data_IF_829710378401
#
_entry.id   IF_829710378401
#
_cell.length_a   1.000
_cell.length_b   1.000
_cell.length_c   1.000
_cell.angle_alpha   90.00
_cell.angle_beta   90.00
_cell.angle_gamma   90.00
#
_symmetry.space_group_name_H-M   'P 1'
#
loop_
_entity.id
_entity.type
_entity.pdbx_description
1 polymer ?
#
# COMPACT_ATOMS: atom_id res chain seq x y z
N UNK A 1 55.94 41.92 -27.20
CA UNK A 1 56.34 41.48 -26.52
C UNK A 1 55.45 40.32 -26.08
N UNK A 2 55.25 39.65 -26.44
CA UNK A 2 54.16 38.23 -25.75
C UNK A 2 54.81 37.39 -24.85
N UNK A 3 54.36 37.36 -23.38
CA UNK A 3 54.70 36.85 -22.16
C UNK A 3 54.16 35.47 -22.24
N UNK A 4 54.69 34.30 -22.35
CA UNK A 4 54.82 33.24 -22.20
C UNK A 4 54.40 32.98 -20.50
N UNK A 5 53.33 32.27 -20.03
CA UNK A 5 52.44 31.87 -18.72
C UNK A 5 53.36 30.67 -18.91
N UNK A 6 54.51 30.12 -17.53
CA UNK A 6 54.85 28.65 -17.16
C UNK A 6 53.59 27.91 -16.89
N UNK A 7 53.98 26.35 -17.90
CA UNK A 7 52.85 25.33 -17.46
C UNK A 7 52.91 25.43 -15.91
N UNK A 8 51.41 25.25 -15.44
CA UNK A 8 51.26 25.09 -14.00
C UNK A 8 51.60 24.03 -13.69
N UNK A 9 51.92 23.52 -12.25
CA UNK A 9 52.12 22.11 -11.62
C UNK A 9 51.30 20.93 -11.35
N UNK A 10 51.40 19.98 -12.19
CA UNK A 10 49.98 18.98 -11.82
C UNK A 10 49.66 18.42 -10.17
N UNK A 11 48.78 19.18 -10.22
CA UNK A 11 47.82 18.68 -8.89
C UNK A 11 47.68 16.90 -9.02
N UNK A 12 48.28 16.79 -7.83
CA UNK A 12 48.13 15.29 -7.35
C UNK A 12 46.73 15.09 -7.20
N UNK A 13 46.24 14.30 -7.80
CA UNK A 13 44.44 13.72 -7.65
C UNK A 13 44.27 13.31 -6.12
N UNK A 14 44.38 13.78 -4.94
CA UNK A 14 44.46 12.82 -3.52
C UNK A 14 43.02 11.91 -3.61
N UNK A 15 42.81 11.03 -4.06
CA UNK A 15 41.72 10.12 -3.47
C UNK A 15 40.91 10.43 -2.54
N UNK A 16 39.83 10.80 -2.53
CA UNK A 16 38.97 11.21 -1.20
C UNK A 16 39.18 9.89 -0.70
N UNK A 17 38.30 9.89 0.97
CA UNK A 17 38.68 8.92 1.76
C UNK A 17 37.75 7.36 1.19
N UNK A 18 38.21 5.93 0.49
CA UNK A 18 37.08 5.16 -0.37
C UNK A 18 36.07 5.36 1.41
N UNK A 19 34.90 5.30 0.91
CA UNK A 19 33.84 4.51 2.17
C UNK A 19 33.97 2.98 1.96
N UNK A 20 33.80 2.77 3.45
CA UNK A 20 34.21 1.17 3.60
C UNK A 20 32.89 0.09 2.69
N UNK A 21 32.90 -0.90 2.09
CA UNK A 21 31.83 -1.40 1.80
C UNK A 21 31.18 -1.79 2.75
N UNK A 22 29.99 -1.77 2.52
CA UNK A 22 28.82 -1.97 3.22
C UNK A 22 28.91 -3.33 3.54
N UNK A 23 28.68 -3.06 5.21
CA UNK A 23 29.18 -4.06 5.85
C UNK A 23 27.49 -5.11 5.85
N UNK A 24 26.96 -5.16 4.49
CA UNK A 24 25.96 -6.54 4.72
C UNK A 24 25.75 -6.63 3.49
N UNK A 25 25.39 -7.37 2.63
CA UNK A 25 25.27 -7.62 1.19
C UNK A 25 23.96 -7.12 0.71
N UNK A 26 24.02 -6.31 0.28
CA UNK A 26 23.35 -5.15 -0.83
C UNK A 26 22.56 -6.09 -2.10
N UNK A 27 21.14 -6.16 -2.11
CA UNK A 27 20.29 -6.58 -2.96
C UNK A 27 20.61 -6.06 -4.09
N UNK A 28 20.86 -6.52 -5.13
CA UNK A 28 21.43 -6.02 -6.47
C UNK A 28 19.74 -5.51 -7.15
N UNK A 29 20.33 -4.41 -7.71
CA UNK A 29 19.37 -4.00 -8.45
C UNK A 29 18.89 -4.88 -9.92
N UNK A 30 17.21 -4.48 -9.67
CA UNK A 30 16.32 -5.15 -10.46
C UNK A 30 15.84 -6.56 -10.02
N UNK A 31 15.63 -6.67 -8.55
CA UNK A 31 14.91 -8.02 -8.05
C UNK A 31 14.18 -7.73 -8.33
N UNK A 32 13.11 -6.94 -8.16
CA UNK A 32 12.05 -6.62 -7.73
C UNK A 32 10.89 -7.37 -9.54
N UNK A 33 11.83 -6.58 -10.40
CA UNK A 33 11.52 -7.55 -11.47
C UNK A 33 11.48 -9.57 -11.81
N UNK A 34 12.79 -9.80 -11.25
CA UNK A 34 12.77 -11.00 -11.16
C UNK A 34 11.60 -11.98 -10.29
N UNK A 35 11.35 -11.05 -8.82
CA UNK A 35 10.20 -11.44 -8.30
C UNK A 35 8.94 -11.16 -9.17
N UNK A 36 8.88 -10.74 -9.71
CA UNK A 36 7.57 -10.11 -9.92
C UNK A 36 7.16 -11.04 -11.29
N UNK A 37 7.95 -11.65 -12.64
CA UNK A 37 7.88 -12.88 -13.03
C UNK A 37 8.00 -14.20 -13.13
N UNK A 38 9.19 -14.42 -11.90
CA UNK A 38 9.38 -15.63 -11.24
C UNK A 38 7.59 -15.87 -10.21
N UNK A 39 7.02 -14.90 -9.26
CA UNK A 39 6.33 -15.11 -8.52
C UNK A 39 4.66 -15.24 -9.62
N UNK A 40 4.66 -14.34 -10.35
CA UNK A 40 3.80 -14.63 -11.58
C UNK A 40 3.45 -16.18 -12.19
N UNK A 41 4.64 -16.41 -12.92
CA UNK A 41 4.85 -18.09 -12.61
C UNK A 41 4.44 -18.92 -11.92
N UNK A 42 5.24 -18.55 -10.72
CA UNK A 42 4.98 -19.45 -9.94
C UNK A 42 3.00 -19.66 -9.77
N UNK A 43 2.81 -18.52 -9.36
CA UNK A 43 0.75 -18.07 -8.93
C UNK A 43 0.51 -18.83 -10.43
N UNK A 44 0.54 -18.70 -11.59
CA UNK A 44 0.02 -19.00 -12.61
C UNK A 44 0.23 -20.62 -12.14
N UNK A 45 1.09 -21.14 -12.53
CA UNK A 45 1.54 -22.80 -12.41
C UNK A 45 0.44 -23.25 -11.11
N UNK A 46 0.69 -22.68 -9.63
CA UNK A 46 -0.11 -23.38 -8.79
C UNK A 46 -1.32 -23.13 -9.12
N UNK A 47 -2.06 -22.22 -9.74
CA UNK A 47 -3.36 -22.20 -10.06
C UNK A 47 -3.72 -23.37 -10.86
N UNK A 48 -3.00 -23.35 -12.17
CA UNK A 48 -3.08 -24.46 -12.61
C UNK A 48 -3.07 -25.68 -11.80
N UNK A 49 -2.50 -26.17 -11.42
CA UNK A 49 -1.93 -27.41 -10.54
C UNK A 49 -3.53 -27.69 -9.68
N UNK A 50 -3.91 -26.66 -8.93
CA UNK A 50 -4.99 -26.42 -8.17
C UNK A 50 -6.45 -26.62 -8.43
N UNK A 51 -6.31 -26.47 -9.96
CA UNK A 51 -7.58 -26.15 -10.99
C UNK A 51 -7.94 -27.66 -11.71
N UNK A 52 -6.29 -28.06 -12.14
CA UNK A 52 -6.78 -29.30 -13.00
C UNK A 52 -6.61 -30.79 -12.25
N UNK A 53 -5.90 -31.02 -10.94
CA UNK A 53 -5.76 -32.08 -9.92
C UNK A 53 -6.94 -31.89 -8.97
N UNK A 54 -7.69 -31.13 -8.67
CA UNK A 54 -8.53 -30.36 -7.61
C UNK A 54 -7.87 -30.65 -6.92
N UNK A 55 -6.51 -30.43 -6.22
CA UNK A 55 -5.83 -30.91 -4.96
C UNK A 55 -6.26 -29.27 -4.29
N UNK A 56 -6.34 -29.79 -3.42
CA UNK A 56 -6.38 -28.38 -2.43
C UNK A 56 -5.43 -27.99 -1.33
N UNK A 57 -4.78 -28.89 -1.25
CA UNK A 57 -2.93 -28.73 -0.76
C UNK A 57 -2.12 -27.36 -1.06
N UNK A 58 -2.20 -26.92 -2.49
CA UNK A 58 -1.59 -26.15 -2.93
C UNK A 58 -2.54 -24.70 -2.97
N UNK A 59 -3.51 -24.88 -2.10
CA UNK A 59 -4.61 -23.61 -1.67
C UNK A 59 -3.66 -22.42 -0.97
N UNK A 60 -3.42 -22.76 0.21
CA UNK A 60 -2.77 -21.79 1.02
C UNK A 60 -1.54 -21.15 0.17
N UNK A 61 -0.65 -21.60 -0.73
CA UNK A 61 0.46 -21.08 -1.27
C UNK A 61 -0.37 -20.10 -2.56
N UNK A 62 -1.34 -20.47 -2.89
CA UNK A 62 -1.70 -19.63 -4.22
C UNK A 62 -2.39 -18.66 -3.51
N UNK A 63 -3.23 -18.32 -2.25
CA UNK A 63 -3.62 -17.23 -1.33
C UNK A 63 -2.39 -16.15 -1.50
N UNK A 64 -1.21 -16.69 -0.73
CA UNK A 64 -0.33 -16.35 -0.16
C UNK A 64 0.68 -15.31 -1.63
N UNK A 65 0.83 -16.20 -2.61
CA UNK A 65 1.34 -15.64 -3.90
C UNK A 65 0.44 -14.36 -3.91
N UNK A 66 -0.43 -15.03 -4.63
CA UNK A 66 -1.61 -13.99 -5.34
C UNK A 66 -1.18 -12.81 -4.01
N UNK A 67 -1.72 -12.67 -3.19
CA UNK A 67 -1.78 -11.31 -2.07
C UNK A 67 -0.47 -10.71 -1.63
N UNK A 68 0.74 -11.88 -1.65
CA UNK A 68 2.15 -10.95 -1.27
C UNK A 68 2.85 -10.81 -2.71
N UNK A 69 2.44 -11.30 -3.88
CA UNK A 69 3.60 -10.48 -5.03
C UNK A 69 3.10 -9.22 -4.88
N UNK A 70 2.72 -8.55 -5.46
CA UNK A 70 2.52 -7.27 -5.62
C UNK A 70 3.35 -6.10 -4.58
N UNK A 71 2.73 -6.51 -2.80
CA UNK A 71 3.27 -5.79 -2.18
C UNK A 71 4.77 -6.18 -1.95
N UNK A 72 4.90 -7.04 -1.88
CA UNK A 72 6.88 -7.33 -1.85
C UNK A 72 7.58 -6.89 -2.90
N UNK A 73 7.18 -7.53 -4.70
CA UNK A 73 7.28 -6.49 -5.51
C UNK A 73 7.60 -5.05 -5.34
N UNK A 74 6.49 -4.01 -4.92
CA UNK A 74 6.87 -2.69 -4.76
C UNK A 74 7.65 -2.12 -3.71
N UNK A 75 7.79 -3.05 -2.57
CA UNK A 75 8.24 -2.89 -1.57
C UNK A 75 9.69 -3.00 -1.56
N UNK A 76 10.17 -3.99 -2.44
CA UNK A 76 11.77 -4.03 -3.18
C UNK A 76 12.15 -3.11 -4.03
N UNK A 77 10.92 -3.01 -4.65
CA UNK A 77 11.32 -1.53 -5.79
C UNK A 77 11.54 -0.24 -4.97
N UNK A 78 10.51 0.34 -3.85
CA UNK A 78 10.91 1.37 -2.88
C UNK A 78 12.06 1.17 -2.52
N UNK A 79 12.58 0.28 -1.91
CA UNK A 79 13.95 -0.12 -1.59
C UNK A 79 15.06 0.16 -2.28
N UNK A 80 14.91 -0.26 -3.75
CA UNK A 80 16.10 -0.15 -4.93
C UNK A 80 16.09 1.14 -4.75
N UNK A 81 15.21 1.89 -4.95
CA UNK A 81 15.29 3.77 -5.45
C UNK A 81 15.17 4.39 -4.52
N UNK A 82 15.20 3.70 -3.17
CA UNK A 82 14.71 5.33 -2.38
C UNK A 82 15.00 4.80 -0.61
N UNK A 83 15.35 3.55 -0.55
CA UNK A 83 15.61 2.67 0.97
C UNK A 83 16.67 1.99 1.33
N UNK A 84 17.98 1.81 0.15
CA UNK A 84 19.15 1.35 0.55
C UNK A 84 19.77 1.35 1.92
N UNK A 85 20.12 2.56 2.21
CA UNK A 85 20.48 3.44 3.24
C UNK A 85 19.36 3.10 4.61
N UNK A 86 18.42 3.12 4.70
CA UNK A 86 17.33 2.58 5.59
C UNK A 86 17.41 1.22 6.24
N UNK A 87 17.73 0.44 5.60
CA UNK A 87 18.35 -1.46 5.91
C UNK A 87 17.40 -2.06 5.81
N UNK A 88 17.64 -2.96 4.58
CA UNK A 88 16.68 -4.27 4.86
C UNK A 88 15.58 -4.77 6.01
N UNK A 89 16.08 -4.82 7.27
CA UNK A 89 15.67 -5.32 8.42
C UNK A 89 14.51 -4.53 8.94
N UNK A 90 15.22 -2.94 8.72
CA UNK A 90 13.85 -2.07 9.13
C UNK A 90 12.43 -1.75 8.63
N UNK A 91 12.71 -2.29 6.97
CA UNK A 91 11.86 -2.23 5.81
C UNK A 91 11.09 -3.60 6.16
N UNK A 92 11.64 -4.23 6.25
CA UNK A 92 11.39 -6.10 6.55
C UNK A 92 10.36 -5.84 7.93
N UNK A 93 10.75 -5.46 8.89
CA UNK A 93 10.25 -4.78 10.09
C UNK A 93 8.92 -4.40 10.40
N UNK A 94 9.25 -3.33 9.23
CA UNK A 94 7.89 -1.85 8.68
C UNK A 94 6.95 -3.44 8.20
N UNK A 95 7.09 -4.05 6.96
CA UNK A 95 5.94 -4.74 6.32
C UNK A 95 5.83 -5.59 7.40
N UNK A 96 6.36 -6.27 8.08
CA UNK A 96 5.92 -7.34 9.08
C UNK A 96 5.13 -7.02 9.94
N UNK A 97 5.57 -5.54 10.72
CA UNK A 97 4.66 -4.89 11.74
C UNK A 97 3.37 -4.47 11.10
N UNK A 98 3.38 -3.58 10.11
CA UNK A 98 2.22 -3.34 9.43
C UNK A 98 1.24 -4.65 9.14
N UNK A 99 1.77 -5.83 8.44
CA UNK A 99 0.82 -7.08 8.18
C UNK A 99 0.40 -7.17 9.88
N UNK A 100 0.81 -7.70 10.21
CA UNK A 100 0.85 -8.50 11.82
C UNK A 100 -0.26 -7.81 12.87
N UNK A 101 0.61 -6.41 12.85
CA UNK A 101 0.13 -5.55 14.28
C UNK A 101 -1.23 -4.74 13.56
N UNK A 102 -0.94 -3.90 12.40
CA UNK A 102 -2.05 -3.53 11.93
C UNK A 102 -3.47 -4.51 11.58
N UNK A 103 -3.01 -5.40 10.58
CA UNK A 103 -4.50 -6.07 10.05
C UNK A 103 -5.11 -7.09 11.79
N UNK A 104 -4.68 -7.24 12.45
CA UNK A 104 -5.13 -7.95 13.92
C UNK A 104 -5.95 -6.68 14.68
N UNK A 105 -4.91 -5.83 14.62
CA UNK A 105 -6.08 -3.96 15.16
C UNK A 105 -6.86 -3.82 14.52
N UNK A 106 -6.97 -3.77 13.44
CA UNK A 106 -8.33 -3.43 12.62
C UNK A 106 -9.50 -5.09 12.86
N UNK A 107 -9.05 -6.26 12.83
CA UNK A 107 -10.17 -7.07 13.05
C UNK A 107 -10.63 -6.94 14.50
N UNK A 108 -9.94 -6.74 15.43
CA UNK A 108 -10.47 -6.33 16.31
C UNK A 108 -11.32 -5.10 17.17
N UNK A 109 -11.01 -3.90 16.33
CA UNK A 109 -11.59 -2.59 16.39
C UNK A 109 -13.15 -3.04 15.12
N UNK A 110 -12.94 -3.76 14.12
CA UNK A 110 -13.87 -3.56 13.37
C UNK A 110 -15.26 -3.98 13.63
N UNK A 111 -15.14 -5.58 14.89
CA UNK A 111 -16.10 -6.26 15.39
C UNK A 111 -17.17 -5.49 16.21
N UNK A 112 -16.83 -3.98 16.57
CA UNK A 112 -18.02 -3.06 16.74
C UNK A 112 -18.83 -2.22 16.16
N UNK A 113 -18.94 -2.53 15.08
CA UNK A 113 -19.20 -1.76 14.23
C UNK A 113 -20.72 -2.36 13.35
N UNK A 114 -21.24 -2.99 13.62
CA UNK A 114 -22.58 -4.20 12.92
C UNK A 114 -23.16 -3.91 11.83
N UNK A 115 -23.30 -2.53 11.32
CA UNK A 115 -24.29 -2.01 10.52
C UNK A 115 -23.12 -1.67 8.81
N UNK A 116 -23.55 -2.07 7.98
CA UNK A 116 -23.19 -1.01 6.39
C UNK A 116 -23.62 0.38 6.34
N UNK A 117 -22.36 1.19 6.48
CA UNK A 117 -22.96 2.76 6.91
C UNK A 117 -21.45 3.25 6.28
N UNK A 118 -21.81 4.36 6.23
CA UNK A 118 -20.89 5.50 5.89
C UNK A 118 -19.95 5.76 6.94
N UNK A 119 -20.70 5.81 8.32
CA UNK A 119 -19.93 6.23 9.26
C UNK A 119 -19.22 4.84 9.68
N UNK A 120 -19.39 3.36 9.07
CA UNK A 120 -18.55 2.42 9.24
C UNK A 120 -17.19 2.61 8.64
N UNK A 121 -17.47 2.69 7.16
CA UNK A 121 -16.49 3.27 6.47
C UNK A 121 -15.24 3.92 6.71
N UNK A 122 -15.94 5.58 7.88
CA UNK A 122 -14.79 6.54 8.37
C UNK A 122 -14.68 5.84 9.76
N UNK A 123 -15.13 5.14 10.08
CA UNK A 123 -14.53 4.47 11.88
C UNK A 123 -13.16 3.43 11.23
N UNK A 124 -13.73 2.54 10.16
CA UNK A 124 -12.55 1.95 9.84
C UNK A 124 -11.46 2.36 9.31
N UNK A 125 -11.66 3.27 8.36
CA UNK A 125 -10.58 4.05 7.84
C UNK A 125 -9.83 5.00 9.02
N UNK A 126 -10.13 5.32 9.71
CA UNK A 126 -9.27 5.84 11.19
C UNK A 126 -8.91 4.85 11.88
N UNK A 127 -9.60 4.05 12.25
CA UNK A 127 -9.19 2.84 13.52
C UNK A 127 -7.59 1.64 12.44
N UNK A 128 -7.56 1.95 11.19
CA UNK A 128 -6.83 1.22 10.65
C UNK A 128 -5.30 1.78 10.25
N UNK A 129 -5.74 2.71 9.58
CA UNK A 129 -4.84 3.88 9.54
C UNK A 129 -3.80 4.42 11.18
N UNK A 130 -4.51 4.22 12.03
CA UNK A 130 -4.05 4.08 13.43
C UNK A 130 -3.49 3.47 13.85
N UNK A 131 -4.22 2.20 13.29
CA UNK A 131 -3.24 0.56 13.68
C UNK A 131 -1.57 0.95 12.90
N UNK A 132 -2.06 1.31 11.53
CA UNK A 132 -0.74 1.24 11.05
C UNK A 132 0.62 2.34 10.90
N UNK A 133 -0.45 3.05 11.70
CA UNK A 133 0.87 4.38 12.45
C UNK A 133 1.45 3.69 13.22
N UNK A 134 0.62 2.85 14.39
CA UNK A 134 1.19 2.37 15.78
C UNK A 134 2.43 1.40 14.89
N UNK A 135 2.30 0.74 14.25
CA UNK A 135 3.25 -0.38 13.67
C UNK A 135 4.45 0.40 12.91
N UNK A 136 4.34 1.52 12.83
CA UNK A 136 5.70 1.99 11.84
C UNK A 136 6.00 2.86 13.61
N UNK A 137 5.38 3.46 14.42
CA UNK A 137 6.01 4.32 15.53
C UNK A 137 6.73 2.92 16.32
N UNK A 138 6.29 1.37 16.34
CA UNK A 138 6.82 0.48 16.75
C UNK A 138 7.82 0.02 16.25
N UNK A 139 7.96 0.09 14.96
CA UNK A 139 9.57 -0.40 14.21
C UNK A 139 10.42 0.81 14.77
N UNK A 140 10.19 2.02 14.42
CA UNK A 140 11.17 3.01 14.74
C UNK A 140 11.76 3.26 16.17
N UNK A 141 10.89 3.02 17.28
CA UNK A 141 11.42 3.73 18.48
C UNK A 141 12.52 2.71 18.77
N UNK A 142 13.23 1.79 17.74
CA UNK A 142 14.13 1.26 18.24
C UNK A 142 15.54 1.64 16.83
N UNK A 143 14.73 2.88 16.54
CA UNK A 143 15.92 3.80 15.11
C UNK A 143 15.69 4.60 15.45
N UNK A 144 16.22 5.78 16.66
CA UNK A 144 15.99 7.12 16.75
C UNK A 144 16.42 8.05 15.31
N UNK A 145 17.41 7.68 14.74
CA UNK A 145 18.42 8.17 13.49
C UNK A 145 17.81 8.36 12.39
N UNK A 146 16.47 7.34 11.97
CA UNK A 146 15.90 7.65 11.27
C UNK A 146 14.64 8.43 10.89
N UNK A 147 14.98 9.63 10.19
CA UNK A 147 14.01 10.83 10.16
C UNK A 147 14.32 11.29 8.13
N UNK A 148 13.49 11.87 8.01
CA UNK A 148 12.65 12.96 7.12
C UNK A 148 11.77 12.44 6.33
N UNK A 149 11.42 12.97 5.08
CA UNK A 149 10.32 12.44 4.39
C UNK A 149 10.55 11.50 3.32
N UNK A 150 11.57 11.74 3.07
CA UNK A 150 11.83 10.41 2.03
C UNK A 150 12.01 8.74 3.04
N UNK A 151 12.30 8.46 4.33
CA UNK A 151 12.12 7.71 4.88
C UNK A 151 11.07 7.41 5.55
N UNK A 152 9.84 8.37 5.78
CA UNK A 152 8.56 8.36 5.75
C UNK A 152 7.94 7.44 4.97
N UNK A 153 7.97 8.19 3.28
CA UNK A 153 7.54 7.66 2.33
C UNK A 153 7.86 6.19 2.48
N UNK A 154 9.11 5.75 2.40
CA UNK A 154 9.44 4.06 2.24
C UNK A 154 8.86 3.41 2.93
N UNK A 155 9.25 3.84 4.41
CA UNK A 155 8.66 2.60 5.77
C UNK A 155 7.43 2.64 5.87
N UNK A 156 6.38 4.34 5.39
CA UNK A 156 5.51 3.78 5.66
C UNK A 156 4.68 2.94 4.48
N UNK A 157 5.22 2.86 3.15
CA UNK A 157 5.04 2.76 2.07
C UNK A 157 5.04 1.20 2.58
N UNK A 158 6.22 0.83 2.97
CA UNK A 158 6.50 -1.05 3.35
C UNK A 158 5.49 -1.33 4.40
N UNK A 159 4.86 -0.52 5.24
CA UNK A 159 3.82 -0.61 6.05
C UNK A 159 2.43 -0.92 5.53
N UNK A 160 1.99 0.14 4.87
CA UNK A 160 0.77 -0.40 4.08
C UNK A 160 0.92 -1.44 2.97
N UNK A 161 2.11 -1.59 2.47
CA UNK A 161 2.45 -2.67 1.64
C UNK A 161 2.05 -4.70 2.42
N UNK A 162 2.42 -4.36 3.73
CA UNK A 162 2.57 -5.36 4.85
C UNK A 162 1.11 -5.96 5.20
N UNK A 163 0.02 -4.68 5.26
CA UNK A 163 -0.72 -4.06 5.70
C UNK A 163 -1.79 -5.08 4.74
N UNK A 164 -1.64 -4.80 3.42
CA UNK A 164 -2.66 -4.80 1.61
C UNK A 164 -2.42 -6.41 1.70
N UNK A 165 -1.30 -7.18 1.84
CA UNK A 165 -0.81 -8.45 2.12
C UNK A 165 -1.38 -9.17 2.75
N UNK A 166 -1.89 -9.13 3.79
CA UNK A 166 -2.75 -9.82 4.83
C UNK A 166 -3.13 -9.28 4.42
N UNK A 167 -4.49 -8.70 4.29
CA UNK A 167 -5.84 -8.05 4.23
C UNK A 167 -5.92 -8.80 2.91
N UNK A 168 -5.39 -8.59 1.61
CA UNK A 168 -5.79 -9.65 0.41
C UNK A 168 -5.93 -11.04 0.88
N UNK A 169 -5.03 -11.24 1.21
CA UNK A 169 -4.75 -13.10 1.83
C UNK A 169 -6.49 -13.59 2.57
N UNK A 170 -7.05 -12.33 3.50
CA UNK A 170 -8.04 -12.76 4.30
C UNK A 170 -9.42 -12.76 3.13
N UNK A 171 -9.32 -11.57 2.14
CA UNK A 171 -10.37 -11.64 1.52
C UNK A 171 -10.01 -12.67 0.39
N UNK A 172 -9.15 -12.92 -0.22
CA UNK A 172 -8.79 -14.56 -1.36
C UNK A 172 -9.13 -15.81 0.03
N UNK A 173 -8.79 -15.78 1.02
CA UNK A 173 -9.14 -17.06 2.01
C UNK A 173 -10.85 -16.74 1.67
N UNK A 174 -11.53 -15.69 1.73
CA UNK A 174 -13.18 -16.02 2.34
C UNK A 174 -13.98 -15.97 1.28
N UNK A 175 -12.78 -15.49 0.51
CA UNK A 175 -13.85 -15.73 -1.27
C UNK A 175 -13.55 -17.39 -1.92
N UNK A 176 -12.49 -17.61 -1.53
CA UNK A 176 -12.61 -19.48 -1.56
C UNK A 176 -13.34 -20.22 -0.70
N UNK A 177 -13.53 -19.78 0.65
CA UNK A 177 -14.61 -20.12 1.54
C UNK A 177 -16.00 -20.32 1.15
N UNK A 178 -16.41 -20.72 0.74
CA UNK A 178 -18.06 -19.96 0.15
C UNK A 178 -18.95 -21.30 0.90
N UNK A 179 -19.94 -20.91 1.34
CA UNK A 179 -21.24 -21.63 2.04
C UNK A 179 -21.65 -23.07 0.95
N UNK A 180 -21.50 -23.03 -0.15
CA UNK A 180 -21.76 -24.16 -1.40
C UNK A 180 -20.66 -25.13 -1.49
N UNK A 181 -18.77 -24.13 -0.34
CA UNK A 181 -17.68 -25.38 -1.04
C UNK A 181 -16.51 -24.37 -1.83
N UNK A 182 -15.44 -24.88 -1.88
CA UNK A 182 -14.58 -24.21 -2.48
C UNK A 182 -14.51 -23.44 -3.86
N UNK A 183 -14.87 -21.94 -3.86
CA UNK A 183 -15.26 -21.30 -5.46
C UNK A 183 -12.97 -20.73 -5.50
N UNK A 184 -12.42 -21.83 -5.93
CA UNK A 184 -11.63 -20.95 -6.88
C UNK A 184 -11.64 -19.69 -7.75
N UNK A 185 -13.09 -19.69 -8.76
CA UNK A 185 -13.28 -18.94 -9.38
C UNK A 185 -12.98 -17.48 -8.63
N UNK A 186 -13.72 -17.26 -7.69
CA UNK A 186 -13.96 -15.91 -6.71
C UNK A 186 -12.62 -15.65 -5.93
N UNK A 187 -11.94 -16.67 -5.36
CA UNK A 187 -10.19 -16.68 -5.31
C UNK A 187 -9.70 -15.58 -6.09
N UNK A 188 -9.23 -16.46 -7.48
CA UNK A 188 -8.58 -16.05 -8.41
C UNK A 188 -9.15 -14.64 -8.92
N UNK A 189 -10.18 -14.37 -8.96
CA UNK A 189 -11.06 -13.16 -9.44
C UNK A 189 -10.24 -12.14 -8.19
N UNK A 190 -10.44 -12.28 -7.10
CA UNK A 190 -10.32 -11.25 -5.85
C UNK A 190 -8.61 -10.75 -6.26
N UNK A 191 -7.91 -11.76 -6.28
CA UNK A 191 -6.07 -11.79 -6.67
C UNK A 191 -6.18 -10.83 -7.77
N UNK A 192 -6.70 -11.29 -8.49
CA UNK A 192 -6.24 -10.50 -10.13
C UNK A 192 -7.04 -9.13 -9.90
N UNK A 193 -8.15 -8.75 -9.15
CA UNK A 193 -8.27 -7.36 -8.75
C UNK A 193 -7.23 -6.63 -8.03
N UNK A 194 -6.95 -7.23 -6.62
CA UNK A 194 -6.51 -6.68 -5.74
C UNK A 194 -5.19 -6.49 -5.81
N UNK A 195 -4.42 -7.15 -6.74
CA UNK A 195 -2.93 -7.17 -6.86
C UNK A 195 -2.72 -6.11 -7.48
N UNK A 196 -3.00 -5.51 -8.71
CA UNK A 196 -2.89 -4.42 -9.26
C UNK A 196 -3.01 -3.37 -8.66
N UNK A 197 -3.72 -3.36 -7.20
CA UNK A 197 -4.51 -1.98 -6.87
C UNK A 197 -3.60 -1.63 -5.26
N UNK A 198 -3.38 -2.78 -5.39
CA UNK A 198 -1.81 -2.81 -3.92
C UNK A 198 -1.16 -1.24 -4.21
N UNK A 199 -0.52 -0.75 -4.87
CA UNK A 199 0.14 0.08 -4.76
C UNK A 199 -0.62 1.69 -4.11
N UNK A 200 -2.35 1.39 -4.51
CA UNK A 200 -2.57 2.49 -4.66
C UNK A 200 -3.56 3.04 -3.63
N UNK A 201 -3.82 1.66 -2.72
CA UNK A 201 -4.82 2.10 -1.43
C UNK A 201 -3.72 2.45 -0.36
N UNK A 202 -3.57 1.68 1.05
CA UNK A 202 -3.03 1.51 1.98
C UNK A 202 -1.43 1.91 2.03
N UNK A 203 -0.44 0.93 1.13
CA UNK A 203 0.44 1.81 1.02
C UNK A 203 0.95 3.01 1.20
N UNK A 204 -0.06 3.90 0.19
CA UNK A 204 -0.17 5.52 0.03
C UNK A 204 -0.24 6.18 0.71
N UNK A 205 -1.55 5.51 1.02
CA UNK A 205 -2.14 6.46 3.08
C UNK A 205 -1.05 6.46 3.61
N UNK A 206 -0.47 5.40 4.11
CA UNK A 206 0.76 4.95 4.93
C UNK A 206 1.91 5.30 4.41
N UNK A 207 2.33 5.86 3.53
CA UNK A 207 3.36 6.68 2.89
C UNK A 207 2.98 8.42 3.51
N UNK A 208 2.30 8.60 3.00
CA UNK A 208 1.75 10.12 3.14
C UNK A 208 2.03 10.57 4.84
N UNK A 209 1.18 9.70 5.66
CA UNK A 209 1.22 9.63 7.33
C UNK A 209 2.29 9.41 7.79
N UNK A 210 3.38 8.44 7.10
CA UNK A 210 4.80 8.20 7.38
C UNK A 210 5.22 9.09 7.09
N UNK A 211 5.26 9.90 5.94
CA UNK A 211 6.31 10.94 5.51
C UNK A 211 6.39 11.86 6.20
N UNK A 212 4.70 12.77 6.78
CA UNK A 212 4.71 13.40 7.67
C UNK A 212 5.03 13.54 8.99
N UNK A 213 4.90 12.08 9.51
CA UNK A 213 5.14 11.63 10.61
C UNK A 213 6.91 11.78 10.51
N UNK A 214 7.86 11.49 9.82
CA UNK A 214 9.15 11.33 9.63
C UNK A 214 9.81 12.67 9.80
N UNK A 215 9.01 13.36 8.50
CA UNK A 215 9.58 14.89 8.90
C UNK A 215 9.46 16.13 10.02
N UNK A 216 8.34 15.82 10.90
CA UNK A 216 8.28 15.88 11.87
C UNK A 216 8.84 15.35 13.10
N UNK A 217 9.97 14.04 12.78
CA UNK A 217 10.65 13.72 14.16
C UNK A 217 12.06 14.47 14.47
N UNK A 218 11.84 14.66 15.45
CA UNK A 218 12.92 15.42 16.31
C UNK A 218 14.27 15.05 16.22
N UNK A 219 15.37 15.48 16.14
CA UNK A 219 16.94 15.13 16.08
C UNK A 219 17.09 13.63 17.22
N UNK A 220 16.51 13.75 18.59
CA UNK A 220 16.80 12.71 19.38
C UNK A 220 16.00 11.54 19.03
N UNK A 221 15.31 11.71 18.11
CA UNK A 221 14.34 10.73 17.52
C UNK A 221 12.80 10.47 18.37
N UNK A 222 12.31 11.45 19.17
CA UNK A 222 11.20 11.58 20.06
C UNK A 222 10.43 11.73 18.71
N UNK A 223 9.07 11.06 18.53
CA UNK A 223 7.78 11.24 17.88
C UNK A 223 7.35 12.93 18.48
N UNK A 224 6.83 13.59 17.61
CA UNK A 224 6.15 15.23 17.96
C UNK A 224 4.82 14.87 17.48
N UNK A 225 3.27 15.50 18.36
CA UNK A 225 2.40 15.57 18.26
C UNK A 225 2.63 16.97 17.27
N UNK A 226 2.41 17.46 16.41
CA UNK A 226 2.65 18.13 15.15
C UNK A 226 0.87 18.48 14.55
N UNK A 227 0.60 19.86 14.59
CA UNK A 227 -1.15 19.53 13.67
C UNK A 227 -1.12 19.26 12.07
N UNK A 228 0.28 19.08 11.57
CA UNK A 228 0.43 18.72 10.25
C UNK A 228 0.50 17.35 10.10
N UNK A 229 1.13 16.14 11.27
CA UNK A 229 0.95 14.57 11.62
C UNK A 229 -0.47 14.53 11.80
N UNK A 230 -1.42 15.18 12.61
CA UNK A 230 -2.76 15.07 12.97
C UNK A 230 -3.48 14.67 11.70
N UNK A 231 -3.30 16.40 10.73
CA UNK A 231 -3.91 16.92 9.76
C UNK A 231 -3.99 15.69 8.67
N UNK A 232 -3.09 14.88 8.39
CA UNK A 232 -2.11 13.98 7.31
C UNK A 232 -3.18 12.99 7.69
N UNK A 233 -3.06 12.12 9.01
CA UNK A 233 -3.76 10.98 9.70
C UNK A 233 -5.63 11.18 9.30
N UNK A 234 -6.09 12.45 9.50
CA UNK A 234 -7.16 12.37 9.35
C UNK A 234 -7.30 12.68 8.06
N UNK A 235 -6.42 13.48 7.13
CA UNK A 235 -6.88 13.24 5.66
C UNK A 235 -6.95 11.76 5.03
N UNK A 236 -6.02 11.30 5.30
CA UNK A 236 -5.41 9.95 4.57
C UNK A 236 -6.94 9.07 5.33
N UNK A 237 -7.32 8.88 6.12
CA UNK A 237 -8.48 8.14 6.74
C UNK A 237 -9.69 8.53 6.09
N UNK A 238 -9.58 9.60 5.68
CA UNK A 238 -10.81 10.11 4.80
C UNK A 238 -10.80 9.43 3.15
N UNK A 239 -9.73 9.46 2.93
CA UNK A 239 -9.50 8.65 1.42
C UNK A 239 -9.06 7.85 1.51
N UNK A 240 -8.86 6.76 2.80
CA UNK A 240 -9.24 4.88 3.02
C UNK A 240 -10.87 5.17 2.68
N UNK A 241 -11.89 6.00 4.06
CA UNK A 241 -12.96 5.96 3.85
C UNK A 241 -14.08 5.65 2.63
N UNK A 242 -12.69 6.88 1.76
CA UNK A 242 -14.19 7.45 0.38
C UNK A 242 -13.45 5.69 -0.65
N UNK A 243 -12.38 5.15 -0.24
CA UNK A 243 -11.92 3.81 -1.01
C UNK A 243 -13.17 3.10 -0.43
N UNK A 244 -13.67 2.86 0.29
CA UNK A 244 -14.46 1.75 1.21
C UNK A 244 -15.76 2.21 0.64
N UNK A 245 -16.15 3.12 0.49
CA UNK A 245 -17.57 3.59 0.06
C UNK A 245 -17.81 3.57 -1.34
N UNK A 246 -16.42 3.34 -1.97
CA UNK A 246 -16.36 3.88 -3.72
C UNK A 246 -17.68 3.01 -4.04
N UNK A 247 -17.93 1.90 -3.50
CA UNK A 247 -18.86 0.47 -4.66
C UNK A 247 -20.14 1.28 -3.61
N UNK A 248 -20.89 1.34 -2.65
CA UNK A 248 -21.59 2.24 -1.72
C UNK A 248 -22.23 3.07 -2.34
N UNK A 249 -21.31 4.19 -2.82
CA UNK A 249 -21.64 5.33 -3.66
C UNK A 249 -22.07 5.06 -5.23
N UNK A 250 -20.93 4.01 -5.93
CA UNK A 250 -21.81 3.52 -7.49
C UNK A 250 -22.83 3.39 -7.10
N UNK A 251 -23.29 2.12 -6.07
CA UNK A 251 -24.80 1.49 -6.25
C UNK A 251 -26.21 2.86 -6.03
N UNK A 252 -25.38 3.61 -5.07
CA UNK A 252 -26.16 4.90 -5.14
C UNK A 252 -26.75 5.71 -5.90
N UNK A 253 -25.83 6.12 -6.69
CA UNK A 253 -25.48 7.14 -8.21
C UNK A 253 -26.22 5.95 -9.15
N UNK A 254 -26.52 4.65 -8.95
CA UNK A 254 -27.07 3.79 -10.22
C UNK A 254 -28.33 4.28 -9.73
N UNK A 255 -28.91 3.37 -8.68
CA UNK A 255 -29.99 3.71 -8.69
C UNK A 255 -30.82 5.03 -8.34
N UNK A 256 -30.24 5.97 -8.24
CA UNK A 256 -30.88 7.55 -8.37
C UNK A 256 -30.89 7.55 -9.71
N UNK A 257 -29.64 7.18 -10.74
CA UNK A 257 -30.37 7.78 -12.54
C UNK A 257 -31.08 6.46 -13.11
N UNK A 258 -31.17 6.03 -12.56
CA UNK A 258 -31.95 4.25 -13.38
C UNK A 258 -33.33 3.98 -12.64
N UNK A 259 -33.56 4.34 -11.47
CA UNK A 259 -34.79 3.95 -10.96
C UNK A 259 -35.94 4.96 -10.22
N UNK A 260 -36.92 5.06 -10.85
CA UNK A 260 -38.09 6.18 -10.86
C UNK A 260 -38.65 6.22 -9.40
N UNK A 261 -38.73 5.03 -9.03
CA UNK A 261 -38.93 5.03 -7.06
C UNK A 261 -38.32 4.50 -6.09
N UNK A 262 -37.99 5.34 -5.54
CA UNK A 262 -37.07 5.48 -4.19
C UNK A 262 -37.41 4.10 -3.21
N UNK A 263 -36.93 3.24 -3.70
CA UNK A 263 -37.49 1.67 -2.82
C UNK A 263 -35.74 2.17 -1.61
N UNK A 264 -36.43 2.43 -0.46
CA UNK A 264 -35.02 2.13 0.43
C UNK A 264 -34.51 0.88 0.73
N UNK A 265 -35.73 0.25 0.63
CA UNK A 265 -34.36 -1.58 0.84
C UNK A 265 -33.33 -1.29 -0.03
N UNK A 266 -33.28 -0.77 -1.22
CA UNK A 266 -32.14 -1.16 -1.68
C UNK A 266 -31.36 -0.57 -0.81
N UNK A 267 -30.66 0.68 -0.19
CA UNK A 267 -29.89 0.92 0.66
C UNK A 267 -29.07 -0.48 1.35
N UNK A 268 -30.27 -1.40 2.50
CA UNK A 268 -29.92 -1.94 3.17
C UNK A 268 -29.03 -3.50 2.61
N UNK A 269 -29.07 -4.00 1.33
CA UNK A 269 -28.68 -4.74 0.82
C UNK A 269 -27.51 -4.56 0.00
N UNK A 270 -26.77 -3.43 -0.49
CA UNK A 270 -25.68 -3.54 -0.44
C UNK A 270 -25.00 -4.49 -2.15
N UNK A 271 -26.08 -4.77 -3.07
CA UNK A 271 -26.67 -4.93 -4.25
C UNK A 271 -27.85 -4.24 -4.71
N UNK A 272 -27.78 -4.87 -6.35
CA UNK A 272 -29.22 -4.74 -6.86
C UNK A 272 -29.17 -5.91 -7.67
N UNK A 273 -30.80 -6.29 -6.92
CA UNK A 273 -30.97 -7.65 -7.77
C UNK A 273 -31.61 -7.34 -9.14
N UNK A 274 -31.10 -8.41 -9.98
CA UNK A 274 -30.82 -8.82 -11.07
C UNK A 274 -30.80 -7.40 -12.17
N UNK A 275 -29.67 -6.66 -11.72
CA UNK A 275 -29.44 -5.49 -12.51
C UNK A 275 -29.92 -5.55 -14.02
N UNK A 276 -30.07 -4.75 -14.58
CA UNK A 276 -29.96 -4.50 -16.31
C UNK A 276 -28.38 -4.50 -16.97
N UNK A 277 -28.49 -4.33 -18.06
CA UNK A 277 -26.87 -4.18 -18.43
C UNK A 277 -26.41 -2.78 -18.62
N UNK A 278 -27.50 -1.51 -18.76
CA UNK A 278 -27.33 -0.44 -17.88
C UNK A 278 -26.81 -0.13 -16.70
N UNK A 279 -27.49 -0.64 -15.57
CA UNK A 279 -26.98 -0.60 -14.79
C UNK A 279 -25.71 -1.31 -13.75
N UNK A 280 -25.40 -2.21 -14.28
CA UNK A 280 -24.15 -3.02 -14.51
C UNK A 280 -22.81 -1.78 -15.22
N UNK A 281 -23.34 -1.72 -16.59
CA UNK A 281 -22.33 -1.18 -16.42
C UNK A 281 -21.79 0.89 -16.30
N UNK A 282 -22.98 1.38 -15.61
CA UNK A 282 -23.16 2.62 -14.52
C UNK A 282 -22.70 2.44 -13.39
N UNK A 283 -22.43 1.03 -12.44
CA UNK A 283 -22.26 0.57 -11.62
C UNK A 283 -20.60 0.45 -11.91
N UNK A 284 -20.07 -0.43 -12.97
CA UNK A 284 -18.89 -0.52 -13.01
C UNK A 284 -18.02 0.71 -13.66
N UNK A 285 -18.71 2.00 -13.90
CA UNK A 285 -17.75 3.26 -14.28
C UNK A 285 -18.00 3.62 -13.13
N UNK A 286 -18.97 3.94 -12.28
CA UNK A 286 -18.99 4.45 -10.93
C UNK A 286 -17.69 3.91 -9.79
N UNK A 287 -18.01 3.23 -9.79
CA UNK A 287 -17.23 2.36 -8.48
C UNK A 287 -15.92 2.19 -9.36
N UNK A 288 -14.80 1.97 -10.34
CA UNK A 288 -13.62 1.98 -10.86
C UNK A 288 -13.30 3.46 -10.89
N UNK A 289 -14.31 4.26 -11.72
CA UNK A 289 -14.47 5.84 -11.61
C UNK A 289 -13.85 5.92 -10.47
N UNK A 290 -14.39 6.10 -9.51
CA UNK A 290 -14.34 6.61 -7.56
C UNK A 290 -13.13 6.54 -7.50
N UNK A 291 -12.88 4.74 -7.41
CA UNK A 291 -11.19 4.07 -6.66
C UNK A 291 -10.09 4.78 -7.97
N UNK A 292 -9.90 5.04 -9.43
CA UNK A 292 -9.36 6.02 -9.44
C UNK A 292 -8.77 7.33 -9.22
N UNK A 293 -10.28 7.90 -9.16
CA UNK A 293 -9.95 9.29 -8.47
C UNK A 293 -9.72 9.35 -7.20
N UNK A 294 -9.89 8.54 -6.04
CA UNK A 294 -9.53 8.38 -4.50
C UNK A 294 -7.65 7.90 -5.47
N UNK A 295 -7.66 6.83 -5.65
CA UNK A 295 -5.83 6.95 -5.92
C UNK A 295 -4.94 8.47 -6.85
N UNK A 296 -5.60 8.89 -7.53
CA UNK A 296 -4.90 10.24 -7.65
C UNK A 296 -5.06 11.35 -7.28
N UNK A 297 -6.08 11.21 -6.36
CA UNK A 297 -5.70 12.28 -5.11
C UNK A 297 -4.88 12.09 -4.33
N UNK A 298 -4.46 10.80 -3.66
CA UNK A 298 -3.60 10.08 -3.08
C UNK A 298 -2.01 10.38 -4.01
N UNK A 299 -2.10 9.89 -5.07
CA UNK A 299 -0.85 10.31 -5.34
C UNK A 299 -0.33 11.45 -5.58
N UNK A 300 -1.75 12.59 -6.24
CA UNK A 300 -1.45 13.56 -5.99
C UNK A 300 -0.55 14.44 -4.86
N UNK A 301 -1.30 13.88 -3.72
CA UNK A 301 -0.47 14.16 -2.62
C UNK A 301 0.69 13.87 -2.13
N UNK A 302 1.30 12.32 -2.21
CA UNK A 302 2.35 12.05 -1.90
C UNK A 302 3.42 12.94 -3.37
N UNK A 303 2.81 13.47 -4.53
CA UNK A 303 3.74 14.33 -5.64
C UNK A 303 3.92 16.16 -5.03
N UNK A 304 3.30 16.14 -4.12
CA UNK A 304 2.75 17.57 -3.39
C UNK A 304 3.83 17.36 -2.53
N UNK A 305 3.76 16.04 -1.82
CA UNK A 305 4.98 16.25 -0.48
C UNK A 305 6.48 15.92 -1.05
N UNK A 306 6.70 15.41 -2.45
CA UNK A 306 8.29 14.91 -2.84
C UNK A 306 8.58 16.36 -3.17
N UNK A 307 7.73 17.17 -4.27
CA UNK A 307 8.45 18.13 -4.75
C UNK A 307 8.39 19.24 -3.92
N UNK A 308 8.65 19.53 -2.53
CA UNK A 308 8.68 20.29 -1.79
C UNK A 308 10.28 19.70 -0.92
N UNK A 309 10.92 18.52 -0.85
CA UNK A 309 12.17 17.97 -0.95
C UNK A 309 13.10 17.41 -1.82
N UNK A 310 14.33 18.46 -1.93
CA UNK A 310 15.76 18.09 -2.03
C UNK A 310 15.77 16.81 -2.41
N UNK A 311 15.77 15.92 -1.03
CA UNK A 311 16.56 14.81 -0.99
C UNK A 311 15.95 13.40 -1.71
N UNK A 312 14.78 13.87 -2.52
CA UNK A 312 13.87 13.17 -3.29
C UNK A 312 14.48 13.10 -5.06
N UNK A 313 15.06 14.54 -4.95
CA UNK A 313 15.48 15.10 -6.73
C UNK A 313 16.50 14.24 -7.14
N UNK A 314 17.46 13.80 -5.74
CA UNK A 314 18.89 13.26 -5.94
C UNK A 314 18.89 11.62 -5.73
N UNK A 315 17.73 10.72 -5.70
CA UNK A 315 17.81 9.11 -5.83
C UNK A 315 17.61 8.65 -6.97
N UNK A 316 18.28 8.24 -7.92
CA UNK A 316 18.24 7.60 -9.42
C UNK A 316 17.17 7.09 -9.66
#
# INVERSE_FOLDING_TARGET
MTQNQPPGAPRARIPGPQQPPPSYPQIRTGLWRRCLGGGLALWTLTAIVTYTTRNTTPLPTLILLGSFLAPVVFTLWAYERHGRDLGVQVILGCFLAGGTLGALGASAMENHLLHPSLSRCVGVGLIEEAAKLAALVFVLRRHPRIRGLRAGLVLGASVGFGFAALESAGYAFNAAASLRGLDLRALLETEILRGPLAPFGHSLWTAITGAVLLAHRSPHGRFQYAGPVAGAYLGVSMLHALWDSTHGIALWLVARLTTTGLDRTLFGLGYLPGPTDEQKHLFTLFSVGGLVLVALAGVGWVRSLTRRDFAWRNTP
#
